data_IF_465151440210
#
_entry.id   IF_465151440210
#
_cell.length_a   1.000
_cell.length_b   1.000
_cell.length_c   1.000
_cell.angle_alpha   90.00
_cell.angle_beta   90.00
_cell.angle_gamma   90.00
#
_symmetry.space_group_name_H-M   'P 1'
#
loop_
_entity.id
_entity.type
_entity.pdbx_description
1 polymer ?
#
# COMPACT_ATOMS: atom_id res chain seq x y z
N UNK A 1 0.38 -13.67 9.93
CA UNK A 1 0.00 -12.65 9.94
C UNK A 1 -1.03 -12.36 8.82
N UNK A 2 -2.37 -11.64 9.08
CA UNK A 2 -2.79 -11.09 8.00
C UNK A 2 -3.54 -9.73 7.88
N UNK A 3 -3.91 -9.38 6.64
CA UNK A 3 -3.88 -8.32 6.35
C UNK A 3 -5.45 -8.22 5.82
N UNK A 4 -6.24 -7.19 6.67
CA UNK A 4 -7.90 -6.90 6.00
C UNK A 4 -7.92 -5.22 5.29
N UNK A 5 -8.31 -5.86 3.92
CA UNK A 5 -7.77 -4.31 3.38
C UNK A 5 -9.30 -3.98 2.71
N UNK A 6 -9.69 -2.49 2.20
CA UNK A 6 -10.84 -2.00 1.31
C UNK A 6 -10.20 -2.47 0.60
N UNK A 7 -10.57 -2.63 -1.26
CA UNK A 7 -11.02 -1.74 -2.30
C UNK A 7 -11.12 -0.91 -2.66
N UNK A 8 -10.57 -0.18 -3.39
CA UNK A 8 -11.39 1.06 -4.50
C UNK A 8 -12.82 0.98 -4.81
N UNK A 9 -13.22 0.09 -5.07
CA UNK A 9 -14.71 -0.62 -5.21
C UNK A 9 -15.60 -0.82 -4.10
N UNK A 10 -14.96 -0.92 -2.68
CA UNK A 10 -15.60 -0.75 -1.71
C UNK A 10 -15.68 -2.22 -0.99
N UNK A 11 -15.25 -3.17 -2.02
CA UNK A 11 -14.64 -4.91 -1.56
C UNK A 11 -13.66 -5.08 -0.55
N UNK A 12 -14.36 -5.99 0.92
CA UNK A 12 -12.92 -6.24 1.70
C UNK A 12 -12.13 -7.22 1.02
N UNK A 13 -10.92 -7.34 1.05
CA UNK A 13 -10.04 -8.35 0.86
C UNK A 13 -8.92 -9.07 2.06
N UNK A 14 -8.83 -10.00 2.27
CA UNK A 14 -7.94 -10.21 2.88
C UNK A 14 -6.82 -11.28 2.33
N UNK A 15 -5.13 -10.75 3.07
CA UNK A 15 -3.71 -11.23 2.48
C UNK A 15 -4.12 -12.01 3.57
N UNK A 16 -3.28 -13.56 4.12
CA UNK A 16 -3.72 -14.57 4.68
C UNK A 16 -2.88 -15.75 3.93
N UNK A 17 -1.71 -16.66 4.26
CA UNK A 17 -1.07 -17.44 4.12
C UNK A 17 -0.44 -17.12 2.75
N UNK A 18 -0.08 -16.23 2.41
CA UNK A 18 0.50 -15.53 1.21
C UNK A 18 -0.62 -15.68 0.03
N UNK A 19 -1.63 -16.19 0.10
CA UNK A 19 -3.39 -15.76 -1.02
C UNK A 19 -4.24 -14.86 -0.32
N UNK A 20 -4.09 -14.33 -1.62
CA UNK A 20 -5.84 -13.16 -1.81
C UNK A 20 -7.20 -13.77 -1.89
N UNK A 21 -7.63 -13.26 -0.91
CA UNK A 21 -8.98 -13.66 -0.80
C UNK A 21 -9.50 -12.19 -0.80
N UNK A 22 -10.95 -12.61 -1.29
CA UNK A 22 -11.87 -11.53 -1.27
C UNK A 22 -13.21 -12.13 -0.70
N UNK A 23 -13.82 -11.11 0.31
CA UNK A 23 -14.79 -10.81 0.78
C UNK A 23 -16.43 -11.95 0.13
N UNK A 24 -16.84 -12.87 0.35
CA UNK A 24 -17.84 -13.41 -0.62
C UNK A 24 -18.84 -13.26 0.03
N UNK A 25 -18.92 -13.67 1.35
CA UNK A 25 -20.30 -13.02 2.07
C UNK A 25 -19.91 -13.30 3.40
N UNK A 26 -20.68 -11.94 4.57
CA UNK A 26 -20.68 -11.87 5.67
C UNK A 26 -21.76 -12.25 6.25
N UNK A 27 -22.02 -13.56 7.49
CA UNK A 27 -23.06 -14.09 7.93
C UNK A 27 -22.75 -14.39 9.45
N UNK A 28 -24.14 -13.39 10.17
CA UNK A 28 -23.49 -12.69 11.61
C UNK A 28 -22.09 -12.60 12.42
N UNK A 29 -21.20 -13.42 12.95
CA UNK A 29 -20.17 -13.45 13.64
C UNK A 29 -19.13 -13.91 12.49
N UNK A 30 -19.08 -14.45 11.32
CA UNK A 30 -18.37 -14.97 10.16
C UNK A 30 -18.46 -13.75 8.57
N UNK A 31 -17.25 -14.20 8.57
CA UNK A 31 -16.28 -13.73 7.20
C UNK A 31 -16.27 -14.68 6.46
N UNK A 32 -16.89 -15.23 5.12
CA UNK A 32 -16.33 -16.19 4.06
C UNK A 32 -15.65 -15.57 3.25
N UNK A 33 -14.72 -16.13 2.74
CA UNK A 33 -13.66 -15.79 1.81
C UNK A 33 -13.47 -16.69 0.74
N UNK A 34 -13.12 -16.28 -0.35
CA UNK A 34 -12.94 -16.71 -1.18
C UNK A 34 -11.60 -16.68 -2.19
N UNK A 35 -10.68 -17.47 -2.89
CA UNK A 35 -9.63 -17.10 -3.48
C UNK A 35 -9.79 -15.78 -4.53
N UNK A 36 -9.13 -14.91 -4.58
CA UNK A 36 -9.43 -13.95 -5.64
C UNK A 36 -9.03 -14.44 -7.07
N UNK A 37 -8.35 -15.47 -7.38
CA UNK A 37 -8.85 -16.60 -8.55
C UNK A 37 -9.52 -17.44 -8.18
N UNK A 38 -10.57 -17.23 -7.79
CA UNK A 38 -11.97 -18.12 -7.80
C UNK A 38 -12.55 -18.63 -9.36
N UNK A 39 -12.40 -17.99 -10.12
CA UNK A 39 -12.62 -18.63 -10.86
C UNK A 39 -11.94 -19.93 -11.81
N UNK A 40 -11.01 -20.12 -11.09
CA UNK A 40 -9.95 -21.46 -11.63
C UNK A 40 -9.59 -21.90 -10.48
N UNK A 41 -9.93 -21.74 -9.08
CA UNK A 41 -9.63 -21.52 -7.88
C UNK A 41 -10.68 -21.85 -6.84
N UNK A 42 -10.69 -22.99 -5.96
CA UNK A 42 -11.35 -23.12 -5.47
C UNK A 42 -11.43 -23.08 -3.92
N UNK A 43 -10.15 -22.48 -3.45
CA UNK A 43 -9.95 -21.56 -2.46
C UNK A 43 -11.01 -21.06 -1.32
N UNK A 44 -11.08 -21.68 -0.16
CA UNK A 44 -11.69 -20.51 0.57
C UNK A 44 -11.56 -20.68 2.08
N UNK A 45 -11.52 -19.50 2.80
CA UNK A 45 -11.29 -19.18 4.11
C UNK A 45 -12.48 -19.13 4.88
N UNK A 46 -12.60 -19.16 6.25
CA UNK A 46 -13.52 -18.75 7.20
C UNK A 46 -12.66 -17.61 8.31
N UNK A 47 -13.50 -16.86 8.60
CA UNK A 47 -13.11 -16.12 9.83
C UNK A 47 -14.06 -15.74 10.83
N UNK A 48 -13.88 -15.94 12.14
CA UNK A 48 -14.47 -15.04 13.05
C UNK A 48 -13.88 -14.06 13.12
N UNK A 49 -15.02 -13.20 14.16
CA UNK A 49 -14.53 -11.15 14.25
C UNK A 49 -13.33 -11.14 15.10
N UNK A 50 -12.78 -12.41 15.79
CA UNK A 50 -12.30 -12.16 16.69
C UNK A 50 -11.05 -13.21 16.51
N UNK A 51 -11.16 -13.92 15.30
CA UNK A 51 -10.20 -15.29 14.87
C UNK A 51 -9.41 -14.98 13.79
N UNK A 52 -7.93 -15.28 13.96
CA UNK A 52 -7.91 -15.13 12.53
C UNK A 52 -8.15 -16.25 11.35
N UNK A 53 -8.42 -15.81 10.34
CA UNK A 53 -9.03 -16.44 9.05
C UNK A 53 -8.71 -18.13 9.06
N UNK A 54 -9.31 -18.91 8.94
CA UNK A 54 -9.03 -20.78 8.83
C UNK A 54 -9.51 -21.01 7.28
N UNK A 55 -8.59 -21.78 6.73
CA UNK A 55 -8.51 -22.23 5.31
C UNK A 55 -9.46 -23.72 5.44
N UNK A 56 -11.02 -23.20 5.03
CA UNK A 56 -11.72 -24.56 4.77
C UNK A 56 -11.63 -25.13 3.11
N UNK A 57 -11.05 -25.05 2.47
CA UNK A 57 -10.80 -25.68 0.97
C UNK A 57 -9.60 -25.32 0.37
N UNK A 58 -8.39 -26.20 0.09
CA UNK A 58 -7.31 -26.57 -0.32
C UNK A 58 -7.48 -25.37 -2.02
N UNK A 59 -5.97 -24.56 -2.06
CA UNK A 59 -5.78 -23.83 -3.52
C UNK A 59 -5.39 -25.14 -4.42
N UNK A 60 -5.37 -24.42 -5.49
CA UNK A 60 -4.86 -25.18 -6.56
C UNK A 60 -3.66 -24.99 -7.47
N UNK A 61 -3.32 -23.44 -7.23
CA UNK A 61 -2.35 -23.02 -7.75
C UNK A 61 -1.59 -22.35 -6.42
N UNK A 62 -0.20 -22.13 -6.49
CA UNK A 62 1.09 -21.42 -5.74
C UNK A 62 0.61 -19.78 -5.36
N UNK A 63 0.61 -19.33 -4.48
CA UNK A 63 0.62 -17.89 -4.29
C UNK A 63 1.05 -17.06 -5.31
N UNK A 64 0.85 -15.86 -5.19
CA UNK A 64 0.75 -15.01 -6.49
C UNK A 64 2.17 -14.15 -5.92
N UNK A 65 3.42 -14.58 -5.58
CA UNK A 65 4.49 -14.07 -4.84
C UNK A 65 4.74 -12.82 -5.38
N UNK A 66 4.89 -12.80 -6.76
CA UNK A 66 5.37 -11.57 -7.87
C UNK A 66 4.53 -10.11 -7.53
N UNK A 67 2.66 -10.66 -7.27
CA UNK A 67 2.27 -9.60 -7.39
C UNK A 67 1.77 -9.01 -5.53
N UNK A 68 1.97 -10.20 -4.86
CA UNK A 68 2.20 -9.66 -3.05
C UNK A 68 3.57 -8.89 -2.79
N UNK A 69 4.80 -8.88 -3.41
CA UNK A 69 5.52 -7.99 -3.05
C UNK A 69 5.23 -6.22 -3.94
N UNK A 70 5.02 -6.59 -5.13
CA UNK A 70 4.95 -5.74 -5.90
C UNK A 70 3.43 -4.79 -4.59
N UNK A 71 2.61 -5.72 -4.39
CA UNK A 71 1.39 -4.94 -3.83
C UNK A 71 1.92 -4.59 -2.45
N UNK A 72 2.49 -4.94 -1.50
CA UNK A 72 3.55 -4.80 -0.44
C UNK A 72 4.61 -3.67 -0.51
N UNK A 73 5.17 -3.88 -1.97
CA UNK A 73 6.45 -2.16 -2.47
C UNK A 73 5.22 -0.91 -2.59
N UNK A 74 4.25 -1.22 -3.12
CA UNK A 74 2.92 0.31 -2.81
C UNK A 74 2.57 0.71 -1.63
N UNK A 75 2.41 -0.38 -0.78
CA UNK A 75 1.76 0.01 0.72
C UNK A 75 2.92 0.84 1.47
N UNK A 76 4.32 0.16 1.24
CA UNK A 76 5.38 1.15 1.83
C UNK A 76 5.53 1.94 1.27
N UNK A 77 5.39 2.21 0.00
CA UNK A 77 6.30 4.14 -0.74
C UNK A 77 4.83 5.01 -0.51
N UNK A 78 3.56 4.60 -0.21
CA UNK A 78 2.74 4.82 0.26
C UNK A 78 2.52 5.46 1.44
N UNK A 79 3.00 4.57 2.48
CA UNK A 79 3.31 5.10 3.55
C UNK A 79 4.30 6.13 4.24
N UNK A 80 5.57 5.83 3.67
CA UNK A 80 6.55 7.08 3.77
C UNK A 80 6.23 8.10 2.86
N UNK A 81 5.52 8.31 1.94
CA UNK A 81 5.14 9.24 1.18
C UNK A 81 4.44 10.27 2.78
N UNK A 82 3.56 9.91 3.12
CA UNK A 82 2.79 10.81 4.41
C UNK A 82 3.59 10.78 5.56
N UNK A 83 4.37 10.17 5.85
CA UNK A 83 5.24 10.34 6.96
C UNK A 83 6.76 11.34 6.54
N UNK A 84 7.13 11.00 5.26
CA UNK A 84 8.50 11.88 4.97
C UNK A 84 8.05 12.66 3.78
N UNK A 85 8.75 14.16 4.55
CA UNK A 85 8.94 14.51 3.28
C UNK A 85 9.47 14.78 2.08
N UNK A 86 10.73 13.74 2.03
CA UNK A 86 11.29 13.55 0.77
C UNK A 86 10.88 13.19 -0.60
N UNK A 87 11.59 13.68 -1.28
CA UNK A 87 11.02 13.94 -3.27
C UNK A 87 10.95 12.20 -3.26
N UNK A 88 9.82 11.87 -4.37
CA UNK A 88 9.05 10.63 -4.18
C UNK A 88 10.49 9.62 -4.93
N UNK A 89 11.68 10.68 -6.26
CA UNK A 89 12.51 9.71 -6.87
C UNK A 89 13.64 8.81 -5.69
N UNK A 90 13.52 9.78 -4.30
CA UNK A 90 14.54 9.44 -3.55
C UNK A 90 13.79 8.11 -2.38
N UNK A 91 12.80 8.41 -1.97
CA UNK A 91 11.91 7.25 -1.38
C UNK A 91 12.05 6.12 -2.41
N UNK A 92 11.74 6.01 -3.63
CA UNK A 92 11.81 4.64 -4.48
C UNK A 92 13.05 4.36 -4.18
N UNK A 93 14.40 4.69 -4.97
CA UNK A 93 15.28 4.58 -4.66
C UNK A 93 15.63 3.36 -3.42
N UNK A 94 15.56 4.70 -2.55
CA UNK A 94 15.91 4.12 -0.80
C UNK A 94 15.12 3.20 -0.82
N UNK A 95 13.95 2.37 -1.19
CA UNK A 95 13.30 1.24 -0.93
C UNK A 95 13.37 0.18 -1.51
N UNK A 96 13.66 0.37 -2.91
CA UNK A 96 14.46 -0.63 -4.04
C UNK A 96 15.87 -0.85 -3.35
N UNK A 97 16.58 0.01 -2.64
CA UNK A 97 17.60 -0.71 -2.10
C UNK A 97 17.63 -1.68 -1.11
N UNK A 98 16.73 -0.87 -0.22
CA UNK A 98 16.37 -1.72 1.40
C UNK A 98 15.55 -3.31 0.88
N UNK A 99 15.67 -3.18 -0.21
CA UNK A 99 14.24 -4.34 -0.70
C UNK A 99 15.38 -5.38 -1.19
N UNK A 100 16.61 -5.04 -2.47
CA UNK A 100 17.65 -5.43 -2.58
C UNK A 100 18.45 -6.18 -1.74
N UNK A 101 18.94 -5.61 -0.59
CA UNK A 101 19.51 -5.99 0.46
C UNK A 101 18.81 -7.41 1.19
N UNK A 102 17.36 -7.29 1.25
CA UNK A 102 16.70 -8.49 2.21
C UNK A 102 16.92 -9.35 1.35
N UNK A 103 16.15 -9.15 -0.19
CA UNK A 103 15.79 -10.10 -1.06
C UNK A 103 16.13 -9.67 -2.59
N UNK A 104 17.43 -10.21 -2.90
CA UNK A 104 18.14 -9.70 -4.49
C UNK A 104 16.93 -10.22 -5.57
N UNK A 105 16.51 -11.63 -5.73
CA UNK A 105 15.49 -11.89 -6.66
C UNK A 105 14.72 -11.28 -6.68
N UNK A 106 13.86 -10.65 -5.76
CA UNK A 106 12.21 -10.07 -6.48
C UNK A 106 12.66 -8.58 -6.72
N UNK A 107 13.40 -7.91 -6.47
CA UNK A 107 14.00 -6.54 -7.21
C UNK A 107 13.82 -6.65 -8.50
N UNK A 108 14.14 -7.74 -9.23
CA UNK A 108 13.36 -7.39 -10.87
C UNK A 108 11.89 -7.73 -11.42
N UNK A 109 11.30 -7.97 -10.72
CA UNK A 109 9.72 -7.99 -10.76
C UNK A 109 9.06 -7.06 -10.29
N UNK A 110 9.74 -5.93 -9.46
CA UNK A 110 8.95 -4.98 -8.89
C UNK A 110 9.17 -3.96 -10.42
N UNK A 111 7.90 -2.44 -9.70
CA UNK A 111 7.83 -1.82 -10.58
C UNK A 111 9.01 -0.47 -10.62
N UNK A 112 8.85 -0.39 -12.02
CA UNK A 112 9.71 0.94 -12.03
C UNK A 112 9.21 2.30 -12.16
N UNK A 113 10.18 3.42 -11.58
CA UNK A 113 9.26 4.55 -10.96
C UNK A 113 8.43 5.40 -12.01
N UNK A 114 8.72 4.86 -13.29
CA UNK A 114 7.48 5.24 -14.19
C UNK A 114 6.20 4.97 -14.39
N UNK A 115 6.04 3.65 -13.59
CA UNK A 115 4.50 2.62 -13.63
C UNK A 115 4.38 3.57 -12.92
N UNK A 116 4.82 4.01 -11.33
CA UNK A 116 4.04 4.43 -10.14
C UNK A 116 3.75 5.72 -10.04
N UNK A 117 4.82 6.34 -10.94
CA UNK A 117 4.94 7.95 -10.57
C UNK A 117 3.39 8.70 -10.60
N UNK A 118 2.53 8.49 -11.73
CA UNK A 118 1.09 8.65 -10.87
C UNK A 118 0.41 8.46 -9.67
N UNK A 119 0.50 7.64 -9.64
CA UNK A 119 -0.01 6.55 -8.01
C UNK A 119 0.32 7.37 -7.02
N UNK A 120 1.91 7.54 -7.36
CA UNK A 120 3.05 8.51 -5.74
C UNK A 120 2.83 9.98 -5.71
N UNK A 121 2.47 10.38 -6.47
CA UNK A 121 2.69 11.92 -6.69
C UNK A 121 0.64 12.03 -6.43
N UNK A 122 -0.25 11.43 -7.08
CA UNK A 122 -1.22 11.60 -6.39
C UNK A 122 -1.13 11.57 -4.61
N UNK A 123 -0.41 10.41 -4.24
CA UNK A 123 -0.91 10.06 -2.90
C UNK A 123 -0.18 11.11 -1.75
N UNK A 124 0.93 11.55 -2.50
CA UNK A 124 1.69 13.33 -1.84
C UNK A 124 0.88 14.16 -1.89
N UNK A 125 0.35 14.36 -2.84
CA UNK A 125 -0.51 15.83 -3.34
C UNK A 125 -1.96 15.41 -2.25
N UNK A 126 -2.28 14.13 -2.19
CA UNK A 126 -3.50 13.83 -1.08
C UNK A 126 -3.50 14.41 0.58
N UNK A 127 -1.50 14.61 0.84
CA UNK A 127 -1.33 14.63 2.37
C UNK A 127 -0.33 15.97 2.27
N UNK A 128 -0.11 16.64 1.01
CA UNK A 128 0.71 17.65 1.29
C UNK A 128 0.28 18.85 0.10
N UNK A 129 0.42 19.79 0.46
CA UNK A 129 -0.23 21.14 -0.65
C UNK A 129 0.66 20.60 -1.64
N UNK A 130 0.27 21.30 -3.13
CA UNK A 130 1.04 21.16 -4.15
C UNK A 130 2.18 22.22 -4.34
N UNK A 131 3.70 21.96 -4.38
CA UNK A 131 4.50 22.73 -4.43
C UNK A 131 4.45 23.97 -5.27
N UNK A 132 4.79 25.34 -4.92
CA UNK A 132 4.35 26.24 -5.36
C UNK A 132 4.87 26.60 -6.92
N UNK A 133 3.95 26.93 -7.86
CA UNK A 133 4.39 26.86 -9.21
C UNK A 133 5.33 28.36 -9.38
N UNK A 134 5.27 29.38 -8.88
CA UNK A 134 5.83 30.89 -8.74
C UNK A 134 6.55 31.41 -7.38
N UNK A 135 7.25 31.91 -7.43
CA UNK A 135 7.91 32.97 -6.66
C UNK A 135 7.19 33.28 -5.64
N UNK A 136 5.88 34.07 -6.02
CA UNK A 136 4.42 35.08 -5.55
C UNK A 136 3.91 33.98 -4.73
N UNK A 137 3.77 32.63 -4.94
CA UNK A 137 3.21 31.79 -4.04
C UNK A 137 3.89 31.82 -2.46
N UNK A 138 5.09 31.84 -2.68
CA UNK A 138 6.18 31.57 -1.41
C UNK A 138 6.48 32.99 -0.95
N UNK A 139 5.12 33.36 -0.25
CA UNK A 139 5.35 34.24 0.95
C UNK A 139 5.71 33.60 2.20
N UNK A 140 6.79 34.59 2.43
CA UNK A 140 7.68 33.90 3.96
C UNK A 140 7.55 35.33 4.39
N UNK A 141 6.21 35.14 5.24
CA UNK A 141 6.39 36.39 6.77
C UNK A 141 7.66 36.75 7.44
N UNK A 142 8.53 37.64 7.02
CA UNK A 142 9.52 38.09 7.77
C UNK A 142 8.90 38.82 8.96
N UNK A 143 9.18 38.32 9.84
CA UNK A 143 8.94 38.28 11.58
C UNK A 143 9.92 39.54 11.97
N UNK A 144 9.41 40.99 10.95
CA UNK A 144 10.34 41.94 11.75
C UNK A 144 9.89 41.96 13.47
N UNK A 145 10.67 41.64 13.84
CA UNK A 145 10.65 41.56 15.21
C UNK A 145 10.89 43.15 15.62
N UNK A 146 10.14 43.91 16.11
CA UNK A 146 9.96 45.49 16.10
C UNK A 146 11.14 45.64 17.40
N UNK A 147 12.08 45.49 17.50
CA UNK A 147 12.66 45.98 19.03
C UNK A 147 12.40 47.27 19.35
N UNK A 148 10.85 47.44 19.83
CA UNK A 148 11.12 48.92 20.43
C UNK A 148 11.56 49.16 21.75
N UNK A 149 13.00 49.97 21.19
CA UNK A 149 13.39 50.69 21.91
C UNK A 149 13.15 51.75 22.43
N UNK A 150 12.24 52.43 23.26
CA UNK A 150 13.07 53.73 24.09
C UNK A 150 11.47 53.76 25.15
#
# INVERSE_FOLDING_TARGET
MYTIVETAKGKQCSLFDEYRYVCDRIRNTRTYWRCEQYINCSGRAKQNIEEPPVLTSPYNHDPPKEANDIAQFKKDLKHRIREEQTPLTQLYRSELIKRYITNPENVATLLLFHQLKNILYRTKNEHYPPLPMSINEVYVEVMLDNAENK
#
